data_IF_022434114763
#
_entry.id   IF_022434114763
#
_cell.length_a   1.000
_cell.length_b   1.000
_cell.length_c   1.000
_cell.angle_alpha   90.00
_cell.angle_beta   90.00
_cell.angle_gamma   90.00
#
_symmetry.space_group_name_H-M   'P 1'
#
loop_
_entity.id
_entity.type
_entity.pdbx_description
1 polymer ?
#
# COMPACT_ATOMS: atom_id res chain seq x y z
N UNK A 1 59.26 -0.96 -49.50
CA UNK A 1 58.35 0.21 -49.77
C UNK A 1 57.00 0.02 -48.48
N UNK A 2 57.42 1.19 -48.41
CA UNK A 2 56.14 0.70 -46.87
C UNK A 2 54.50 0.35 -47.00
N UNK A 3 54.68 -0.35 -46.30
CA UNK A 3 53.09 -1.24 -46.27
C UNK A 3 52.39 -0.41 -45.09
N UNK A 4 51.53 0.49 -45.26
CA UNK A 4 51.31 1.96 -44.44
C UNK A 4 50.08 1.04 -43.05
N UNK A 5 50.31 0.39 -41.84
CA UNK A 5 49.80 0.20 -41.31
C UNK A 5 48.84 1.19 -40.17
N UNK A 6 47.49 1.60 -40.93
CA UNK A 6 46.52 2.25 -40.23
C UNK A 6 46.18 1.15 -39.28
N UNK A 7 46.74 1.55 -38.79
CA UNK A 7 46.16 1.41 -37.09
C UNK A 7 44.29 1.96 -37.02
N UNK A 8 43.52 1.29 -37.20
CA UNK A 8 42.15 1.82 -37.11
C UNK A 8 41.81 2.34 -35.74
N UNK A 9 42.26 3.17 -35.26
CA UNK A 9 41.62 4.06 -33.83
C UNK A 9 40.32 3.68 -33.68
N UNK A 10 39.93 2.96 -32.88
CA UNK A 10 38.40 2.78 -32.00
C UNK A 10 38.17 3.59 -32.10
N UNK A 11 36.82 3.94 -32.95
CA UNK A 11 36.03 5.40 -32.82
C UNK A 11 35.39 5.23 -31.27
N UNK A 12 35.55 6.28 -30.49
CA UNK A 12 35.89 6.91 -28.74
C UNK A 12 33.98 7.45 -28.97
N UNK A 13 32.85 6.50 -29.06
CA UNK A 13 31.60 6.70 -29.14
C UNK A 13 31.05 7.28 -27.80
N UNK A 14 32.13 7.14 -26.68
CA UNK A 14 31.47 7.85 -25.62
C UNK A 14 31.51 7.24 -24.17
N UNK A 15 31.36 8.06 -22.99
CA UNK A 15 31.90 6.45 -21.92
C UNK A 15 30.50 6.50 -20.89
N UNK A 16 30.52 5.54 -20.86
CA UNK A 16 29.63 4.84 -20.18
C UNK A 16 29.94 4.66 -18.22
N UNK A 17 29.00 5.54 -17.73
CA UNK A 17 29.29 5.43 -16.32
C UNK A 17 28.34 4.48 -15.34
N UNK A 18 29.53 3.52 -15.02
CA UNK A 18 28.59 2.26 -14.33
C UNK A 18 28.53 2.70 -12.88
N UNK A 19 28.04 2.13 -11.72
CA UNK A 19 27.99 1.91 -10.75
C UNK A 19 26.96 0.70 -10.26
N UNK A 20 27.41 -0.10 -9.87
CA UNK A 20 27.33 -1.82 -9.81
C UNK A 20 27.29 -1.80 -7.97
N UNK A 21 26.32 -2.22 -7.62
CA UNK A 21 26.34 -3.20 -6.03
C UNK A 21 26.09 -4.64 -6.14
N UNK A 22 27.04 -5.52 -5.47
CA UNK A 22 26.77 -6.74 -5.45
C UNK A 22 26.81 -7.21 -4.09
N UNK A 23 25.35 -7.93 -3.55
CA UNK A 23 25.05 -8.21 -2.60
C UNK A 23 24.67 -9.70 -2.47
N UNK A 24 25.89 -10.59 -1.93
CA UNK A 24 25.91 -12.08 -1.48
C UNK A 24 24.70 -12.42 -0.06
N UNK A 25 23.73 -13.25 -0.47
CA UNK A 25 23.01 -13.33 1.03
C UNK A 25 22.55 -14.85 1.24
N UNK A 26 22.99 -15.69 2.09
CA UNK A 26 23.14 -16.35 2.44
C UNK A 26 21.97 -17.05 3.14
N UNK A 27 20.39 -17.71 2.80
CA UNK A 27 19.70 -18.23 3.57
C UNK A 27 19.68 -19.70 3.90
N UNK A 28 19.73 -19.51 5.19
CA UNK A 28 20.18 -20.86 6.19
C UNK A 28 19.32 -22.06 6.18
N UNK A 29 18.93 -22.77 6.76
CA UNK A 29 18.33 -24.33 6.31
C UNK A 29 16.94 -23.87 7.54
N UNK A 30 15.64 -24.07 7.38
CA UNK A 30 14.98 -23.36 8.72
C UNK A 30 14.97 -24.37 10.33
N UNK A 31 15.99 -25.01 9.96
CA UNK A 31 16.01 -25.51 11.41
C UNK A 31 17.21 -24.71 11.98
N UNK A 32 17.73 -23.58 11.76
CA UNK A 32 18.49 -22.63 11.86
C UNK A 32 18.06 -21.51 12.73
N UNK A 33 16.73 -21.76 12.45
CA UNK A 33 15.74 -20.08 12.99
C UNK A 33 14.90 -20.59 14.08
N UNK A 34 14.88 -21.97 14.16
CA UNK A 34 13.77 -22.63 15.26
C UNK A 34 13.75 -21.48 16.22
N UNK A 35 14.79 -21.28 17.12
CA UNK A 35 15.28 -20.45 18.52
C UNK A 35 14.66 -19.56 18.29
N UNK A 36 14.78 -18.72 17.50
CA UNK A 36 14.89 -17.24 17.26
C UNK A 36 13.23 -16.86 16.89
N UNK A 37 12.50 -17.73 15.67
CA UNK A 37 11.40 -18.30 15.41
C UNK A 37 10.23 -18.15 17.00
N UNK A 38 10.96 -19.72 17.80
CA UNK A 38 9.96 -19.57 18.85
C UNK A 38 9.62 -18.22 20.10
N UNK A 39 11.23 -17.48 20.01
CA UNK A 39 10.91 -16.10 20.96
C UNK A 39 10.00 -14.94 19.72
N UNK A 40 9.81 -15.21 19.10
CA UNK A 40 9.58 -13.87 18.03
C UNK A 40 7.96 -14.49 17.89
N UNK A 41 6.90 -16.09 17.75
CA UNK A 41 6.09 -16.65 18.48
C UNK A 41 5.31 -16.38 19.59
N UNK A 42 6.37 -16.20 20.53
CA UNK A 42 5.97 -16.19 21.56
C UNK A 42 5.98 -14.51 22.59
N UNK A 43 5.52 -13.45 21.64
CA UNK A 43 5.52 -12.25 21.85
C UNK A 43 4.51 -11.95 22.49
N UNK A 44 3.72 -12.80 23.26
CA UNK A 44 2.70 -12.32 24.43
C UNK A 44 3.31 -12.55 25.64
N UNK A 45 4.05 -13.56 25.85
CA UNK A 45 4.98 -13.90 27.06
C UNK A 45 6.32 -12.74 27.07
N UNK A 46 7.09 -12.36 25.94
CA UNK A 46 7.88 -11.68 26.10
C UNK A 46 7.27 -10.19 25.70
N UNK A 47 8.66 -9.24 25.58
CA UNK A 47 8.72 -7.77 24.82
C UNK A 47 9.52 -7.72 23.98
N UNK A 48 10.20 -8.68 23.74
CA UNK A 48 11.19 -8.64 22.66
C UNK A 48 11.54 -7.74 21.47
N UNK A 49 9.87 -7.88 20.80
CA UNK A 49 9.59 -7.12 19.67
C UNK A 49 9.58 -6.08 19.86
N UNK A 50 8.96 -5.45 20.81
CA UNK A 50 9.18 -3.71 21.25
C UNK A 50 10.26 -3.53 21.76
N UNK A 51 10.94 -4.14 22.77
CA UNK A 51 12.69 -3.48 22.91
C UNK A 51 13.17 -3.03 21.59
N UNK A 52 13.58 -4.40 20.73
CA UNK A 52 14.26 -4.22 19.53
C UNK A 52 13.21 -3.01 18.67
N UNK A 53 12.38 -3.19 18.50
CA UNK A 53 11.78 -2.05 17.74
C UNK A 53 12.32 -0.27 18.47
N UNK A 54 12.47 -0.04 19.69
CA UNK A 54 13.08 0.88 19.88
C UNK A 54 14.55 1.08 19.69
N UNK A 55 15.49 -0.07 19.31
CA UNK A 55 16.57 0.15 19.01
C UNK A 55 17.24 -0.04 17.31
N UNK A 56 15.79 0.13 16.68
CA UNK A 56 16.17 -0.30 15.24
C UNK A 56 16.83 1.06 14.01
N UNK A 57 16.81 1.46 13.49
CA UNK A 57 16.99 2.95 12.75
C UNK A 57 15.47 2.60 11.72
N UNK A 58 15.35 1.51 11.07
CA UNK A 58 14.72 1.39 10.20
C UNK A 58 13.09 0.43 10.65
N UNK A 59 12.47 1.13 11.22
CA UNK A 59 11.75 0.55 11.70
C UNK A 59 10.18 0.22 10.71
N UNK A 60 10.28 0.40 9.39
CA UNK A 60 9.18 0.42 8.73
C UNK A 60 9.48 -1.25 8.26
N UNK A 61 11.21 -1.65 7.46
CA UNK A 61 11.56 -2.73 7.71
C UNK A 61 11.53 -3.83 8.75
N UNK A 62 11.84 -3.63 9.98
CA UNK A 62 11.46 -4.10 10.95
C UNK A 62 10.41 -5.01 11.19
N UNK A 63 9.10 -3.61 11.25
CA UNK A 63 7.56 -3.72 11.16
C UNK A 63 7.09 -4.98 10.02
N UNK A 64 7.48 -4.63 9.02
CA UNK A 64 7.31 -5.49 7.83
C UNK A 64 8.03 -7.20 8.00
N UNK A 65 8.84 -7.07 8.53
CA UNK A 65 9.30 -8.82 8.18
C UNK A 65 8.67 -9.38 9.35
N UNK A 66 8.39 -8.51 10.58
CA UNK A 66 8.42 -9.35 12.03
C UNK A 66 6.67 -9.59 11.50
N UNK A 67 6.00 -8.87 11.12
CA UNK A 67 4.30 -8.68 10.36
C UNK A 67 4.50 -10.00 9.65
N UNK A 68 6.01 -10.45 8.36
CA UNK A 68 5.24 -11.79 7.31
C UNK A 68 5.70 -12.84 8.63
N UNK A 69 6.56 -13.06 9.29
CA UNK A 69 7.16 -13.93 10.30
C UNK A 69 5.56 -14.55 10.79
N UNK A 70 5.43 -13.65 11.27
CA UNK A 70 3.85 -13.60 12.18
C UNK A 70 2.82 -14.07 11.42
N UNK A 71 2.39 -13.46 10.10
CA UNK A 71 1.29 -14.12 9.19
C UNK A 71 1.93 -15.11 8.35
N UNK A 72 2.98 -15.61 8.38
CA UNK A 72 3.28 -17.31 7.81
C UNK A 72 3.05 -18.31 9.22
N UNK A 73 2.45 -17.66 10.28
CA UNK A 73 2.02 -18.53 11.79
C UNK A 73 0.76 -18.17 11.84
N UNK A 74 0.32 -17.54 11.03
CA UNK A 74 -1.21 -17.12 11.66
C UNK A 74 -1.29 -16.16 12.99
N UNK A 75 -0.76 -15.42 13.04
CA UNK A 75 -0.60 -15.13 14.39
C UNK A 75 -0.53 -13.15 14.11
N UNK A 76 -0.74 -12.53 12.88
CA UNK A 76 -0.39 -11.37 12.51
C UNK A 76 -1.44 -10.61 12.98
N UNK A 77 -2.97 -10.84 12.90
CA UNK A 77 -3.78 -10.11 13.82
C UNK A 77 -3.68 -10.40 15.89
N UNK A 78 -3.32 -11.52 15.68
CA UNK A 78 -3.15 -11.46 17.05
C UNK A 78 -2.10 -10.20 18.02
N UNK A 79 -0.82 -10.39 16.90
CA UNK A 79 0.38 -9.38 17.47
C UNK A 79 -0.02 -7.65 16.87
N UNK A 80 -1.45 -7.97 15.80
CA UNK A 80 -1.86 -6.38 15.69
C UNK A 80 -2.40 -5.73 17.31
N UNK A 81 -3.40 -6.93 17.37
CA UNK A 81 -4.27 -6.29 18.68
C UNK A 81 -2.85 -6.13 20.05
N UNK A 82 -2.18 -6.61 20.03
CA UNK A 82 -1.45 -6.54 21.47
C UNK A 82 -0.84 -5.39 21.01
N UNK A 83 -0.29 -4.95 20.15
CA UNK A 83 0.09 -3.54 19.63
C UNK A 83 -0.57 -2.72 19.98
N UNK A 84 -1.93 -2.78 19.58
CA UNK A 84 -3.33 -1.91 19.45
C UNK A 84 -3.55 -1.53 21.15
N UNK A 85 -3.42 -2.88 22.42
CA UNK A 85 -3.89 -2.58 23.50
C UNK A 85 -2.33 -2.00 24.33
N UNK A 86 -1.09 -1.84 23.58
CA UNK A 86 0.36 -1.47 24.42
C UNK A 86 -0.54 0.39 23.83
N UNK A 87 -0.30 0.62 22.33
CA UNK A 87 -0.36 1.97 21.94
C UNK A 87 -1.59 2.87 22.77
N UNK A 88 -2.93 1.92 23.08
CA UNK A 88 -4.15 2.66 23.54
C UNK A 88 -3.92 2.68 25.16
N UNK A 89 -2.77 1.94 25.82
CA UNK A 89 -2.88 1.83 27.04
C UNK A 89 -1.99 3.36 27.58
N UNK A 90 -1.13 3.61 27.08
CA UNK A 90 -0.65 4.37 26.84
C UNK A 90 -1.16 6.26 25.76
N UNK A 91 -2.50 5.82 25.62
CA UNK A 91 -2.96 7.11 24.79
C UNK A 91 -3.74 8.45 25.68
N UNK A 92 -3.55 8.95 25.44
CA UNK A 92 -3.67 10.54 26.82
C UNK A 92 -5.15 11.51 25.93
N UNK A 93 -6.34 11.31 26.66
CA UNK A 93 -7.26 12.28 26.47
C UNK A 93 -7.10 13.72 25.20
N UNK A 94 -6.21 14.15 26.00
CA UNK A 94 -5.34 15.13 25.18
C UNK A 94 -4.75 15.41 24.03
N UNK A 95 -4.43 14.16 23.28
CA UNK A 95 -3.87 14.03 22.00
C UNK A 95 -4.70 13.08 21.16
N UNK A 96 -6.08 12.98 21.25
CA UNK A 96 -7.02 12.16 20.58
C UNK A 96 -7.27 12.60 19.25
N UNK A 97 -7.15 13.69 19.17
CA UNK A 97 -6.89 14.51 17.45
C UNK A 97 -5.51 14.04 16.73
N UNK A 98 -4.29 13.07 17.17
CA UNK A 98 -3.46 13.00 16.88
C UNK A 98 -2.61 11.78 17.37
N UNK A 99 -4.09 10.82 17.67
CA UNK A 99 -3.78 9.35 17.75
C UNK A 99 -3.49 8.65 16.56
N UNK A 100 -2.65 7.94 16.50
CA UNK A 100 -1.76 6.82 15.45
C UNK A 100 -1.18 7.84 14.84
N UNK A 101 -0.57 8.56 14.45
CA UNK A 101 -0.61 9.30 13.75
C UNK A 101 1.45 9.67 13.78
N UNK A 102 1.80 9.51 14.85
CA UNK A 102 3.34 8.72 15.69
C UNK A 102 3.96 8.26 14.18
N UNK A 103 5.46 7.73 14.22
CA UNK A 103 5.51 7.05 13.89
C UNK A 103 5.91 5.69 14.87
N UNK A 104 5.27 4.64 14.85
CA UNK A 104 5.27 3.54 16.18
C UNK A 104 4.93 2.69 15.50
N UNK A 105 5.89 1.60 16.22
CA UNK A 105 5.48 -0.31 15.80
C UNK A 105 4.05 -0.79 15.25
N UNK A 106 3.24 0.28 16.11
CA UNK A 106 1.41 -0.49 15.67
C UNK A 106 1.66 0.38 14.29
N UNK A 107 1.55 1.79 13.87
CA UNK A 107 1.39 2.24 12.95
C UNK A 107 2.52 1.75 11.45
N UNK A 108 3.24 1.61 11.86
CA UNK A 108 3.77 0.58 10.89
C UNK A 108 3.61 -0.40 10.33
N UNK A 109 3.69 -1.53 11.53
CA UNK A 109 2.88 -2.93 11.19
C UNK A 109 1.82 -3.02 10.79
N UNK A 110 0.21 -2.17 10.77
CA UNK A 110 -0.99 -2.08 10.68
C UNK A 110 -0.59 -1.49 9.35
N UNK A 111 0.09 -0.73 8.95
CA UNK A 111 0.00 -0.10 7.42
C UNK A 111 1.09 -1.18 6.93
N UNK A 112 1.98 -2.06 6.58
CA UNK A 112 2.19 -3.42 6.11
C UNK A 112 1.12 -4.22 6.22
N UNK A 113 0.24 -4.84 6.83
CA UNK A 113 -0.65 -5.32 7.01
C UNK A 113 -1.83 -4.86 5.92
N UNK A 114 -2.33 -3.60 6.38
CA UNK A 114 -3.45 -3.42 5.16
C UNK A 114 -3.29 -3.17 3.75
N UNK A 115 -1.74 -2.96 3.90
CA UNK A 115 -1.26 -2.89 1.97
C UNK A 115 -1.35 -4.52 1.74
N UNK A 116 -0.44 -5.53 3.16
CA UNK A 116 -0.74 -6.99 2.33
C UNK A 116 -1.99 -7.43 2.18
N UNK A 117 -2.86 -7.10 2.78
CA UNK A 117 -4.57 -7.83 2.58
C UNK A 117 -5.72 -6.87 1.84
N UNK A 118 -5.02 -5.89 2.01
CA UNK A 118 -6.53 -4.57 1.03
C UNK A 118 -6.02 -4.61 0.07
N UNK A 119 -4.99 -5.35 -0.91
CA UNK A 119 -4.63 -4.55 -1.98
C UNK A 119 -5.61 -5.37 -2.98
N UNK A 120 -6.14 -6.02 -2.88
CA UNK A 120 -7.69 -6.61 -3.86
C UNK A 120 -8.82 -6.07 -3.65
N UNK A 121 -8.90 -5.67 -2.04
CA UNK A 121 -9.85 -4.99 -2.00
C UNK A 121 -10.26 -3.12 -2.67
N UNK A 122 -8.42 -2.77 -2.52
CA UNK A 122 -8.20 -1.53 -2.91
C UNK A 122 -8.67 -0.97 -4.65
N UNK A 123 -8.53 -1.98 -5.24
CA UNK A 123 -8.65 -2.35 -6.81
C UNK A 123 -10.19 -3.11 -7.21
N UNK A 124 -10.63 -3.51 -6.92
CA UNK A 124 -11.85 -3.32 -6.83
C UNK A 124 -12.83 -2.19 -6.61
N UNK A 125 -12.70 -1.78 -5.62
CA UNK A 125 -13.72 -0.32 -5.00
C UNK A 125 -13.19 0.43 -5.87
N UNK A 126 -11.74 1.11 -5.70
CA UNK A 126 -11.79 2.44 -6.34
C UNK A 126 -11.05 2.39 -7.73
N UNK A 127 -10.20 0.94 -8.75
CA UNK A 127 -9.40 0.87 -8.99
C UNK A 127 -9.93 1.63 -10.65
N UNK A 128 -11.81 1.20 -11.36
CA UNK A 128 -12.01 1.62 -12.46
C UNK A 128 -11.96 3.36 -12.50
N UNK A 129 -12.55 3.50 -11.48
CA UNK A 129 -12.54 5.47 -11.10
C UNK A 129 -11.33 5.83 -11.44
N UNK A 130 -10.02 5.79 -10.21
CA UNK A 130 -8.85 5.93 -10.86
C UNK A 130 -7.96 5.47 -12.76
N UNK A 131 -8.45 4.36 -12.89
CA UNK A 131 -8.26 4.22 -14.10
C UNK A 131 -8.67 5.17 -15.31
N UNK A 132 -10.15 5.46 -15.09
CA UNK A 132 -11.06 6.20 -15.72
C UNK A 132 -10.29 7.84 -15.90
N UNK A 133 -10.13 8.07 -14.28
CA UNK A 133 -9.52 9.65 -14.33
C UNK A 133 -8.05 9.83 -14.75
N UNK A 134 -7.28 8.36 -14.81
CA UNK A 134 -5.81 8.79 -15.21
C UNK A 134 -6.22 9.07 -16.90
N UNK A 135 -6.47 7.46 -17.63
CA UNK A 135 -7.13 7.33 -18.98
C UNK A 135 -7.78 8.54 -19.58
N UNK A 136 -8.61 9.44 -19.12
CA UNK A 136 -9.32 10.48 -19.70
C UNK A 136 -8.32 11.92 -19.42
N UNK A 137 -7.11 11.78 -18.66
CA UNK A 137 -6.32 13.18 -18.14
C UNK A 137 -7.49 14.14 -17.39
N UNK A 138 -8.23 13.64 -16.59
CA UNK A 138 -9.31 14.69 -15.62
C UNK A 138 -8.77 15.81 -15.20
N UNK A 139 -8.77 16.57 -15.46
CA UNK A 139 -8.18 17.94 -14.81
C UNK A 139 -9.28 18.95 -14.06
N UNK A 140 -8.75 18.95 -12.52
CA UNK A 140 -9.55 20.32 -11.80
C UNK A 140 -8.81 20.94 -11.05
N UNK A 141 -8.91 22.44 -11.17
CA UNK A 141 -8.09 23.14 -9.91
C UNK A 141 -9.18 23.82 -9.17
N UNK A 142 -9.79 24.43 -8.00
CA UNK A 142 -10.62 25.02 -7.55
C UNK A 142 -9.96 26.03 -6.72
N UNK A 143 -8.81 26.33 -6.56
CA UNK A 143 -8.03 26.94 -6.11
C UNK A 143 -7.75 28.25 -6.91
N UNK A 144 -8.24 29.49 -6.58
CA UNK A 144 -8.17 30.55 -7.79
C UNK A 144 -7.34 31.28 -8.31
N UNK A 145 -6.17 30.85 -7.27
CA UNK A 145 -4.56 31.22 -7.26
C UNK A 145 -3.94 30.75 -8.52
N UNK A 146 -4.29 29.67 -8.44
CA UNK A 146 -3.97 28.40 -10.00
C UNK A 146 -4.63 27.97 -11.15
N UNK A 147 -5.69 28.78 -11.06
CA UNK A 147 -6.75 28.55 -11.87
C UNK A 147 -6.01 29.00 -13.24
N UNK A 148 -6.32 28.10 -14.12
CA UNK A 148 -6.00 28.51 -16.03
C UNK A 148 -7.00 29.84 -16.11
N UNK A 149 -6.56 31.08 -17.32
CA UNK A 149 -7.33 32.01 -17.41
C UNK A 149 -8.76 31.67 -18.32
N UNK A 150 -8.80 30.46 -18.91
CA UNK A 150 -10.22 29.97 -19.53
C UNK A 150 -10.93 29.18 -18.63
N UNK A 151 -10.07 28.60 -17.09
CA UNK A 151 -11.16 27.79 -16.68
C UNK A 151 -12.65 28.43 -15.70
N UNK A 152 -13.56 27.90 -16.18
CA UNK A 152 -14.30 28.48 -15.19
C UNK A 152 -14.77 27.63 -13.71
N UNK A 153 -14.53 28.04 -12.74
CA UNK A 153 -14.41 27.87 -11.11
C UNK A 153 -15.32 26.57 -10.74
N UNK A 154 -16.66 27.14 -11.41
CA UNK A 154 -18.31 26.76 -11.08
C UNK A 154 -18.27 25.00 -11.87
N UNK A 155 -17.54 25.31 -12.80
CA UNK A 155 -17.89 24.02 -13.65
C UNK A 155 -16.40 22.51 -13.36
N UNK A 156 -15.07 23.80 -12.75
CA UNK A 156 -13.88 22.68 -11.89
C UNK A 156 -14.67 22.28 -10.76
N UNK A 157 -15.72 22.87 -9.86
CA UNK A 157 -16.44 22.29 -8.67
C UNK A 157 -17.05 21.22 -9.13
N UNK A 158 -18.30 21.23 -10.18
CA UNK A 158 -19.32 20.24 -10.68
C UNK A 158 -18.34 18.80 -10.54
N UNK A 159 -16.99 18.61 -11.53
CA UNK A 159 -15.91 17.88 -11.45
C UNK A 159 -15.54 17.44 -10.55
N UNK A 160 -14.93 18.05 -9.53
CA UNK A 160 -14.16 17.48 -8.15
C UNK A 160 -15.56 17.02 -7.54
N UNK A 161 -16.84 17.36 -7.32
CA UNK A 161 -17.46 17.24 -6.35
C UNK A 161 -18.29 15.53 -7.32
N UNK A 162 -18.10 15.50 -8.60
CA UNK A 162 -18.89 14.30 -9.22
C UNK A 162 -17.62 13.14 -8.48
N UNK A 163 -16.56 13.10 -8.81
CA UNK A 163 -15.45 12.27 -8.59
C UNK A 163 -15.37 11.62 -6.95
N UNK A 164 -15.07 12.83 -6.36
CA UNK A 164 -15.65 12.63 -4.83
C UNK A 164 -16.74 12.16 -4.43
N UNK A 165 -17.75 12.38 -4.84
CA UNK A 165 -18.78 11.72 -4.24
C UNK A 165 -19.48 10.03 -5.15
N UNK A 166 -18.15 10.05 -6.35
CA UNK A 166 -18.29 8.46 -7.20
C UNK A 166 -17.22 7.69 -6.14
N UNK A 167 -16.35 8.29 -5.70
CA UNK A 167 -15.52 7.69 -5.28
C UNK A 167 -16.04 6.97 -3.40
N UNK A 168 -16.72 8.38 -2.83
CA UNK A 168 -17.21 8.08 -1.29
C UNK A 168 -18.03 6.76 -1.70
N UNK A 169 -18.82 6.96 -2.63
CA UNK A 169 -20.08 5.82 -2.68
C UNK A 169 -19.71 4.49 -2.86
N UNK A 170 -18.01 4.52 -3.90
CA UNK A 170 -17.92 3.24 -3.70
C UNK A 170 -17.08 2.18 -2.82
N UNK A 171 -16.91 3.15 -1.69
CA UNK A 171 -16.02 3.18 -0.66
C UNK A 171 -17.58 2.53 0.51
N UNK A 172 -18.54 3.13 0.41
CA UNK A 172 -19.72 2.88 1.44
C UNK A 172 -20.37 1.49 0.55
N UNK A 173 -20.48 1.25 -0.83
CA UNK A 173 -20.83 0.26 -1.35
C UNK A 173 -20.24 -1.28 -1.17
N UNK A 174 -19.04 -1.02 -0.70
CA UNK A 174 -17.86 -2.29 -0.61
C UNK A 174 -17.39 -2.71 0.55
N UNK A 175 -18.52 -2.26 2.01
CA UNK A 175 -18.58 -3.13 3.19
C UNK A 175 -18.34 -4.27 3.28
N UNK A 176 -19.51 -5.40 2.25
CA UNK A 176 -19.14 -6.69 1.90
C UNK A 176 -18.21 -7.12 1.43
N UNK A 177 -17.27 -6.86 1.00
CA UNK A 177 -16.06 -6.85 0.34
C UNK A 177 -14.89 -6.72 1.34
N UNK A 178 -14.77 -6.11 2.23
CA UNK A 178 -14.17 -5.38 3.13
C UNK A 178 -13.25 -6.34 3.85
N UNK A 179 -11.91 -6.42 3.44
CA UNK A 179 -11.11 -8.01 4.38
C UNK A 179 -11.36 -8.28 5.33
N UNK A 180 -11.40 -9.79 5.61
CA UNK A 180 -12.04 -9.91 7.10
C UNK A 180 -11.18 -10.11 8.54
N UNK A 181 -9.88 -10.04 7.98
CA UNK A 181 -8.85 -9.88 8.72
C UNK A 181 -8.83 -8.79 9.39
N UNK A 182 -8.58 -7.63 8.34
CA UNK A 182 -9.12 -6.15 9.12
C UNK A 182 -10.22 -6.02 9.50
N UNK A 183 -11.81 -6.24 9.14
CA UNK A 183 -12.93 -6.55 9.95
C UNK A 183 -12.46 -6.30 11.55
N UNK A 184 -11.66 -8.08 11.79
CA UNK A 184 -11.18 -8.28 13.37
C UNK A 184 -10.29 -7.26 14.18
N UNK A 185 -9.38 -7.00 13.42
CA UNK A 185 -7.90 -6.10 13.58
C UNK A 185 -9.05 -4.19 14.06
N UNK A 186 -10.10 -3.62 13.59
CA UNK A 186 -10.32 -2.74 13.58
C UNK A 186 -11.89 -2.80 14.45
N UNK A 187 -12.40 -4.16 14.87
CA UNK A 187 -13.42 -4.55 15.72
C UNK A 187 -12.55 -3.99 16.94
N UNK A 188 -11.42 -4.80 17.27
CA UNK A 188 -10.41 -4.89 18.32
C UNK A 188 -10.16 -3.18 19.09
N UNK A 189 -9.69 -2.83 17.77
CA UNK A 189 -9.95 -1.30 17.74
C UNK A 189 -10.54 -0.34 18.22
N UNK A 190 -11.76 -0.13 17.79
CA UNK A 190 -12.46 0.35 18.07
C UNK A 190 -12.91 0.17 19.39
N UNK A 191 -13.52 -0.72 19.95
CA UNK A 191 -13.75 -1.57 21.20
C UNK A 191 -12.99 -1.18 22.02
N UNK A 192 -11.42 -0.76 22.04
CA UNK A 192 -10.82 -0.47 23.08
C UNK A 192 -10.19 1.09 22.76
N UNK A 193 -10.78 1.57 22.25
CA UNK A 193 -10.79 3.03 22.09
C UNK A 193 -12.25 3.69 23.01
N UNK A 194 -12.83 3.41 22.23
CA UNK A 194 -14.37 3.15 23.22
C UNK A 194 -13.88 2.72 24.81
N UNK A 195 -13.63 1.35 25.16
CA UNK A 195 -13.48 1.58 26.83
C UNK A 195 -11.87 2.31 27.08
N UNK A 196 -11.16 2.99 26.33
CA UNK A 196 -10.60 3.55 26.91
C UNK A 196 -10.83 4.85 27.37
N UNK A 197 -11.64 5.46 26.62
CA UNK A 197 -12.04 7.06 26.66
C UNK A 197 -13.62 6.39 26.91
N UNK A 198 -14.41 6.10 27.63
CA UNK A 198 -15.99 6.14 27.96
C UNK A 198 -15.25 6.01 29.26
N UNK A 199 -14.66 5.70 30.21
CA UNK A 199 -14.07 5.85 31.60
C UNK A 199 -14.34 7.03 31.99
N UNK A 200 -15.42 7.38 33.20
CA UNK A 200 -15.85 8.65 33.88
C UNK A 200 -14.32 9.13 34.49
N UNK A 201 -13.65 8.31 34.62
CA UNK A 201 -12.44 8.98 35.99
C UNK A 201 -10.92 9.51 34.81
N UNK A 202 -11.13 9.19 33.63
CA UNK A 202 -10.05 9.85 32.55
C UNK A 202 -10.73 11.65 31.98
N UNK A 203 -12.10 11.96 32.23
CA UNK A 203 -12.52 13.62 32.52
C UNK A 203 -12.16 13.99 34.01
N UNK A 204 -10.73 15.16 33.22
CA UNK A 204 -10.98 16.23 34.32
C UNK A 204 -11.68 16.78 35.15
N UNK A 205 -12.14 15.73 36.20
CA UNK A 205 -13.35 17.08 37.26
C UNK A 205 -12.74 18.48 37.22
N UNK A 206 -13.15 19.46 36.27
CA UNK A 206 -13.00 20.65 37.14
C UNK A 206 -13.54 21.07 38.42
N UNK A 207 -12.69 21.58 39.01
CA UNK A 207 -13.31 21.50 40.26
C UNK A 207 -14.49 23.08 40.76
N UNK A 208 -14.82 23.62 39.18
CA UNK A 208 -15.88 24.59 39.43
C UNK A 208 -17.05 23.54 38.57
N UNK A 209 -18.50 23.32 39.44
CA UNK A 209 -19.50 22.66 39.39
C UNK A 209 -20.36 23.07 38.15
N UNK A 210 -19.69 23.47 37.06
CA UNK A 210 -20.55 23.51 35.85
C UNK A 210 -20.19 22.45 34.99
N UNK A 211 -21.20 21.32 34.70
CA UNK A 211 -20.79 21.07 33.51
C UNK A 211 -21.31 21.14 32.31
N UNK A 212 -20.06 22.25 31.60
CA UNK A 212 -20.37 22.04 30.43
C UNK A 212 -20.27 20.96 29.65
N UNK A 213 -21.47 20.70 28.32
CA UNK A 213 -21.59 19.67 27.47
C UNK A 213 -19.52 18.97 27.18
N UNK A 214 -19.55 17.99 27.90
CA UNK A 214 -18.00 17.87 27.51
C UNK A 214 -18.17 17.33 26.42
N UNK A 215 -17.38 17.53 25.50
CA UNK A 215 -17.50 16.58 24.28
C UNK A 215 -17.38 15.03 23.81
N UNK A 216 -18.12 14.39 23.34
CA UNK A 216 -18.18 12.80 23.47
C UNK A 216 -16.84 12.17 22.70
N UNK A 217 -16.17 12.25 23.61
CA UNK A 217 -14.47 12.06 23.46
C UNK A 217 -14.61 10.67 23.16
N UNK A 218 -15.20 9.82 23.46
CA UNK A 218 -15.57 8.29 23.28
C UNK A 218 -15.71 8.08 21.89
N UNK A 219 -17.04 8.52 21.64
CA UNK A 219 -17.54 8.60 19.39
C UNK A 219 -16.38 9.25 19.07
N UNK A 220 -15.49 10.60 19.37
CA UNK A 220 -14.43 11.07 18.61
C UNK A 220 -13.51 9.96 18.39
N UNK A 221 -12.90 9.40 19.88
CA UNK A 221 -11.59 8.69 19.30
C UNK A 221 -12.26 7.15 18.30
N UNK A 222 -13.54 6.38 18.72
CA UNK A 222 -13.90 6.13 18.25
C UNK A 222 -13.87 5.60 16.50
N UNK A 223 -14.51 7.00 15.90
CA UNK A 223 -14.69 6.95 14.54
C UNK A 223 -13.10 7.73 13.66
N UNK A 224 -12.42 8.63 14.64
CA UNK A 224 -11.36 9.35 13.87
C UNK A 224 -9.94 8.33 14.02
N UNK A 225 -10.19 7.27 15.39
CA UNK A 225 -8.78 6.29 15.19
C UNK A 225 -8.87 5.41 14.54
N UNK A 226 -9.95 4.92 13.87
CA UNK A 226 -10.15 3.81 13.11
C UNK A 226 -10.21 4.48 11.19
N UNK A 227 -11.04 5.71 11.53
CA UNK A 227 -10.75 6.68 10.00
C UNK A 227 -9.01 6.67 9.63
N UNK A 228 -8.47 7.65 10.94
CA UNK A 228 -7.03 7.58 11.05
C UNK A 228 -6.19 6.10 10.23
N UNK A 229 -6.73 5.25 10.05
CA UNK A 229 -6.00 4.17 9.43
C UNK A 229 -6.71 3.67 8.07
N UNK A 230 -8.11 3.66 8.02
CA UNK A 230 -8.86 3.33 7.04
C UNK A 230 -8.96 4.31 5.84
N UNK A 231 -9.08 5.58 6.01
CA UNK A 231 -8.60 6.73 5.24
C UNK A 231 -7.11 7.34 5.26
N UNK A 232 -6.38 7.50 6.14
CA UNK A 232 -5.45 8.63 5.91
C UNK A 232 -4.65 7.01 6.00
N UNK A 233 -4.61 5.60 5.77
CA UNK A 233 -3.19 5.18 5.42
C UNK A 233 -3.58 4.16 4.15
N UNK A 234 -4.81 3.67 4.34
CA UNK A 234 -5.43 2.48 3.43
C UNK A 234 -6.13 4.02 1.95
N UNK A 235 -6.75 4.26 1.94
CA UNK A 235 -7.80 4.45 0.86
C UNK A 235 -6.98 5.98 0.30
N UNK A 236 -6.92 6.96 1.39
CA UNK A 236 -6.33 8.22 0.77
C UNK A 236 -4.96 8.09 0.19
N UNK A 237 -3.76 7.46 0.43
CA UNK A 237 -2.51 7.43 0.02
C UNK A 237 -2.83 6.28 -1.52
N UNK A 238 -3.88 5.11 -1.65
CA UNK A 238 -4.01 4.73 -2.72
C UNK A 238 -4.65 5.52 -4.04
N UNK A 239 -5.96 6.69 -3.73
CA UNK A 239 -5.93 7.40 -4.36
C UNK A 239 -4.48 8.24 -4.80
N UNK A 240 -3.84 8.70 -4.17
CA UNK A 240 -2.83 10.00 -4.18
C UNK A 240 -1.62 9.14 -5.10
N UNK A 241 -1.14 7.89 -4.85
CA UNK A 241 0.05 7.34 -5.60
C UNK A 241 -0.55 5.55 -5.76
N UNK A 242 -1.81 5.45 -6.91
CA UNK A 242 -2.20 4.29 -7.43
C UNK A 242 -1.25 3.74 -8.23
N UNK A 243 -0.32 4.29 -8.71
CA UNK A 243 1.20 3.24 -8.58
C UNK A 243 1.67 2.74 -7.70
N UNK A 244 1.49 2.97 -6.79
CA UNK A 244 2.38 2.74 -5.55
C UNK A 244 1.66 1.56 -4.80
N UNK A 245 0.25 1.26 -4.89
CA UNK A 245 -0.64 0.51 -5.09
C UNK A 245 -1.28 -0.88 -5.78
N UNK A 246 -0.79 -0.38 -6.86
CA UNK A 246 -0.63 -0.95 -8.24
C UNK A 246 -1.92 -1.26 -9.11
N UNK A 247 -2.59 -0.28 -8.97
CA UNK A 247 -3.99 0.07 -9.51
C UNK A 247 -4.10 0.61 -10.78
N UNK A 248 -2.67 1.34 -11.30
CA UNK A 248 -2.26 1.92 -12.55
C UNK A 248 -0.28 1.29 -12.84
N UNK A 249 -0.73 1.15 -13.70
CA UNK A 249 0.36 0.97 -14.80
C UNK A 249 1.29 2.47 -14.73
N UNK A 250 1.33 3.06 -14.98
CA UNK A 250 2.06 4.67 -14.93
C UNK A 250 1.65 5.35 -13.99
N UNK A 251 2.70 6.62 -13.59
CA UNK A 251 2.54 7.78 -12.85
C UNK A 251 1.07 8.92 -13.67
N UNK A 252 0.21 9.02 -13.08
CA UNK A 252 -1.06 9.99 -13.20
C UNK A 252 0.15 10.75 -14.01
N UNK A 253 -0.30 11.92 -14.96
CA UNK A 253 0.23 13.05 -15.33
C UNK A 253 -0.93 14.22 -14.57
N UNK A 254 0.60 14.92 -14.30
CA UNK A 254 0.54 16.20 -13.18
C UNK A 254 -1.21 16.71 -12.98
N UNK A 255 -2.19 17.02 -14.28
CA UNK A 255 -3.14 17.69 -13.87
C UNK A 255 -4.17 16.49 -13.53
N UNK A 256 -3.97 14.96 -13.86
CA UNK A 256 -4.77 14.12 -13.23
C UNK A 256 -4.04 13.65 -11.49
N UNK A 257 -3.27 14.20 -11.69
CA UNK A 257 -2.58 13.77 -9.99
C UNK A 257 -3.03 15.03 -8.98
N UNK A 258 -3.02 15.87 -9.98
CA UNK A 258 -3.77 16.98 -8.85
C UNK A 258 -5.02 16.71 -8.73
N UNK A 259 -6.14 16.58 -9.76
CA UNK A 259 -7.45 16.14 -9.44
C UNK A 259 -7.67 15.23 -8.20
N UNK A 260 -6.78 13.86 -8.36
CA UNK A 260 -6.53 13.01 -7.65
C UNK A 260 -6.19 13.30 -6.04
N UNK A 261 -5.33 13.96 -5.91
CA UNK A 261 -5.01 15.25 -4.88
C UNK A 261 -6.06 15.51 -4.37
N UNK A 262 -6.88 16.58 -4.82
CA UNK A 262 -8.16 17.39 -4.26
C UNK A 262 -9.48 16.28 -3.78
N UNK A 263 -9.40 15.08 -4.64
CA UNK A 263 -10.76 13.94 -3.70
C UNK A 263 -9.56 13.42 -2.56
N UNK A 264 -8.29 13.08 -2.45
CA UNK A 264 -8.37 12.41 -1.18
C UNK A 264 -8.13 13.76 -0.55
N UNK A 265 -8.04 15.02 -0.48
CA UNK A 265 -8.05 15.77 0.36
C UNK A 265 -9.58 15.74 0.96
N UNK A 266 -10.20 15.79 0.10
CA UNK A 266 -11.77 15.67 0.21
C UNK A 266 -12.18 14.93 1.27
N UNK A 267 -12.23 13.42 0.87
CA UNK A 267 -12.06 12.17 1.96
C UNK A 267 -11.59 12.49 3.11
N UNK A 268 -10.32 13.08 3.22
CA UNK A 268 -9.67 12.76 4.42
C UNK A 268 -10.51 14.15 5.70
N UNK A 269 -10.81 15.12 5.06
CA UNK A 269 -11.73 16.09 5.55
C UNK A 269 -12.76 15.30 6.41
N UNK A 270 -13.49 14.93 5.29
CA UNK A 270 -14.77 13.99 5.96
C UNK A 270 -14.06 12.49 6.74
N UNK A 271 -12.89 12.03 6.89
CA UNK A 271 -12.67 11.18 7.76
C UNK A 271 -12.24 11.75 9.02
N UNK A 272 -12.12 12.80 9.02
CA UNK A 272 -11.54 13.73 9.62
C UNK A 272 -12.54 13.83 11.32
N UNK A 273 -13.73 14.22 10.24
CA UNK A 273 -15.04 15.09 10.35
C UNK A 273 -14.77 16.42 10.98
N UNK A 274 -13.43 17.19 10.31
CA UNK A 274 -13.78 18.65 10.33
C UNK A 274 -13.91 19.53 9.06
N UNK A 275 -14.57 20.52 8.79
CA UNK A 275 -14.54 21.01 7.59
C UNK A 275 -13.54 22.34 7.53
N UNK A 276 -13.17 22.54 6.13
CA UNK A 276 -12.74 23.66 6.00
C UNK A 276 -12.78 24.96 6.45
N UNK A 277 -11.52 25.44 6.78
CA UNK A 277 -12.09 27.42 7.70
C UNK A 277 -10.95 28.41 6.92
N UNK A 278 -10.27 28.93 7.72
CA UNK A 278 -10.37 30.21 6.91
C UNK A 278 -8.83 30.38 6.43
N UNK A 279 -8.05 29.44 6.76
CA UNK A 279 -6.60 28.76 6.43
C UNK A 279 -6.79 28.05 4.93
N UNK A 280 -7.90 27.35 4.71
CA UNK A 280 -8.05 26.92 3.22
C UNK A 280 -9.63 27.66 2.82
N UNK A 281 -9.53 29.00 2.75
CA UNK A 281 -10.86 29.20 2.85
C UNK A 281 -11.30 28.76 1.24
N UNK A 282 -10.32 28.39 0.07
CA UNK A 282 -11.00 27.96 -1.53
C UNK A 282 -12.07 26.87 -0.97
N UNK A 283 -11.53 25.90 -0.21
CA UNK A 283 -11.70 24.67 -0.09
C UNK A 283 -13.09 24.71 0.51
N UNK A 284 -13.76 25.76 1.35
CA UNK A 284 -14.79 25.76 1.60
C UNK A 284 -16.75 25.57 1.14
N UNK A 285 -16.53 25.41 0.02
CA UNK A 285 -17.82 24.77 -0.84
C UNK A 285 -18.05 23.36 -1.00
N UNK A 286 -16.74 22.62 -0.42
CA UNK A 286 -16.36 21.30 -0.20
C UNK A 286 -17.41 20.91 1.15
N UNK A 287 -17.17 21.86 2.34
CA UNK A 287 -18.02 21.36 3.65
C UNK A 287 -19.94 20.78 3.57
N UNK A 288 -20.32 21.54 2.31
CA UNK A 288 -21.64 20.58 1.53
C UNK A 288 -21.42 19.25 1.74
N UNK A 289 -20.69 18.61 1.16
CA UNK A 289 -20.28 16.84 1.19
C UNK A 289 -19.53 16.61 2.12
N UNK A 290 -18.71 17.03 2.88
CA UNK A 290 -18.38 16.78 4.50
C UNK A 290 -19.34 16.63 5.43
N UNK A 291 -20.27 17.40 5.29
CA UNK A 291 -22.00 17.62 6.20
C UNK A 291 -22.99 16.63 6.18
N UNK A 292 -22.88 16.85 4.67
CA UNK A 292 -23.95 16.08 4.40
C UNK A 292 -23.32 13.90 4.22
N UNK A 293 -22.41 13.88 4.42
CA UNK A 293 -21.67 12.43 4.10
C UNK A 293 -21.53 11.93 5.45
N UNK A 294 -21.29 12.94 6.89
CA UNK A 294 -20.74 12.46 7.83
C UNK A 294 -21.41 11.27 8.77
N UNK A 295 -22.96 11.54 8.45
CA UNK A 295 -23.67 10.40 9.45
C UNK A 295 -22.93 9.02 8.44
N UNK A 296 -23.00 8.64 6.98
CA UNK A 296 -22.92 7.60 6.26
C UNK A 296 -21.09 7.31 6.80
N UNK A 297 -20.47 7.93 6.74
CA UNK A 297 -19.06 8.10 7.13
C UNK A 297 -19.18 7.31 8.56
N UNK A 298 -19.60 7.27 10.05
CA UNK A 298 -19.66 6.90 10.70
C UNK A 298 -20.82 5.22 10.70
N UNK A 299 -21.40 5.46 9.85
CA UNK A 299 -22.26 4.19 10.03
C UNK A 299 -21.45 2.84 8.76
N UNK A 300 -20.40 3.58 7.88
CA UNK A 300 -19.61 2.65 7.07
C UNK A 300 -18.75 2.01 8.30
N UNK A 301 -17.64 3.41 9.37
CA UNK A 301 -17.11 2.49 10.51
C UNK A 301 -17.38 1.63 11.38
N UNK A 302 -18.73 1.75 11.68
CA UNK A 302 -19.48 1.03 12.54
C UNK A 302 -19.67 -0.31 11.95
N UNK A 303 -20.02 -0.49 10.52
CA UNK A 303 -20.20 -1.51 9.64
C UNK A 303 -18.82 -2.64 10.12
N UNK A 304 -17.72 -1.86 9.30
CA UNK A 304 -16.27 -2.50 9.29
C UNK A 304 -15.73 -2.87 10.92
N UNK A 305 -16.77 -2.15 12.17
CA UNK A 305 -15.72 -2.63 12.56
C UNK A 305 -17.05 -3.80 13.56
N UNK A 306 -17.97 -4.87 13.26
CA UNK A 306 -18.49 -5.84 13.58
C UNK A 306 -17.72 -6.55 13.68
N UNK A 307 -18.01 -7.68 14.57
CA UNK A 307 -16.90 -8.78 14.72
C UNK A 307 -17.73 -9.67 14.02
N UNK A 308 -17.04 -10.53 13.21
CA UNK A 308 -17.89 -11.71 12.35
C UNK A 308 -18.25 -12.86 13.61
N UNK A 309 -19.79 -12.93 13.95
CA UNK A 309 -20.39 -13.98 14.68
C UNK A 309 -20.08 -15.33 14.12
N UNK A 310 -19.33 -15.61 13.36
CA UNK A 310 -19.01 -17.18 12.66
C UNK A 310 -17.29 -16.88 13.94
N UNK A 311 -17.09 -16.08 14.47
CA UNK A 311 -15.66 -16.11 14.98
C UNK A 311 -15.49 -16.54 16.30
N UNK A 312 -16.72 -17.15 17.01
CA UNK A 312 -16.91 -17.92 18.40
C UNK A 312 -16.61 -19.02 18.10
N UNK A 313 -15.74 -20.19 17.14
CA UNK A 313 -16.11 -21.57 17.15
C UNK A 313 -14.53 -22.09 16.18
N UNK A 314 -13.58 -21.49 16.39
CA UNK A 314 -12.19 -21.68 16.40
C UNK A 314 -11.43 -22.29 17.19
N UNK A 315 -11.76 -22.85 18.18
CA UNK A 315 -10.75 -24.16 18.64
C UNK A 315 -9.82 -24.74 17.57
N UNK A 316 -8.97 -24.20 17.55
CA UNK A 316 -7.68 -25.86 17.55
C UNK A 316 -7.94 -26.70 16.06
N UNK A 317 -7.45 -25.71 15.08
CA UNK A 317 -7.23 -26.31 13.59
C UNK A 317 -6.53 -25.85 12.56
N UNK A 318 -5.34 -26.03 13.08
CA UNK A 318 -3.67 -25.59 12.25
C UNK A 318 -4.25 -26.56 11.03
N UNK A 319 -4.44 -25.47 9.74
CA UNK A 319 -4.21 -26.43 8.76
C UNK A 319 -3.51 -24.83 7.90
N UNK A 320 -2.08 -25.46 7.71
CA UNK A 320 -1.37 -24.39 7.24
C UNK A 320 -2.01 -24.49 5.66
N UNK A 321 -2.14 -23.12 5.53
CA UNK A 321 -2.39 -22.59 4.12
C UNK A 321 -0.59 -22.37 3.47
N UNK A 322 -0.50 -22.88 2.53
CA UNK A 322 0.87 -23.15 2.17
C UNK A 322 0.76 -21.85 1.07
N UNK A 323 0.77 -20.67 1.35
CA UNK A 323 0.85 -19.70 -0.01
C UNK A 323 1.91 -19.25 0.12
N UNK A 324 2.32 -20.17 -1.96
CA UNK A 324 3.97 -20.10 -2.72
C UNK A 324 4.20 -18.72 -2.23
N UNK A 325 5.72 -18.01 -1.63
CA UNK A 325 6.11 -17.03 -1.85
C UNK A 325 6.41 -16.87 -3.19
N UNK A 326 5.40 -15.83 -3.71
CA UNK A 326 5.85 -15.21 -5.01
C UNK A 326 7.20 -14.47 -4.53
N UNK A 327 7.89 -14.60 -5.99
CA UNK A 327 9.00 -13.95 -6.24
C UNK A 327 8.84 -12.65 -6.55
N UNK A 328 9.16 -11.55 -6.19
CA UNK A 328 9.16 -9.78 -6.76
C UNK A 328 8.96 -10.08 -8.16
N UNK A 329 8.04 -9.87 -8.75
CA UNK A 329 7.42 -9.57 -10.31
C UNK A 329 8.61 -8.74 -11.05
N UNK A 330 9.41 -8.95 -11.66
CA UNK A 330 9.74 -7.78 -12.38
C UNK A 330 8.85 -7.78 -13.71
N UNK A 331 9.20 -6.53 -14.43
CA UNK A 331 8.23 -5.78 -15.26
C UNK A 331 8.23 -6.42 -16.36
N UNK A 332 7.20 -6.42 -17.09
CA UNK A 332 6.75 -6.57 -18.77
C UNK A 332 6.48 -7.71 -19.26
N UNK A 333 5.84 -8.56 -18.91
CA UNK A 333 5.45 -9.32 -20.51
C UNK A 333 3.93 -8.65 -21.51
N UNK A 334 4.23 -8.24 -22.62
CA UNK A 334 3.12 -7.61 -22.83
C UNK A 334 1.88 -9.09 -23.03
N UNK A 335 0.01 -8.55 -22.47
CA UNK A 335 -0.30 -9.46 -23.16
C UNK A 335 -0.70 -9.48 -24.64
N UNK A 336 -0.05 -9.77 -25.50
CA UNK A 336 -0.76 -9.62 -26.65
C UNK A 336 -2.30 -10.36 -26.78
N UNK A 337 -3.18 -9.62 -27.35
CA UNK A 337 -4.63 -9.63 -27.55
C UNK A 337 -4.61 -11.17 -28.73
N UNK A 338 -4.98 -12.16 -28.46
CA UNK A 338 -5.22 -13.67 -29.00
C UNK A 338 -6.63 -12.47 -30.21
N UNK A 339 -6.40 -12.43 -31.19
CA UNK A 339 -7.27 -12.46 -32.52
C UNK A 339 -7.80 -13.56 -32.83
N UNK A 340 -9.46 -13.68 -32.38
CA UNK A 340 -10.24 -15.03 -32.67
C UNK A 340 -10.39 -14.71 -34.61
N UNK A 341 -9.78 -16.38 -35.38
CA UNK A 341 -9.78 -16.17 -36.67
C UNK A 341 -10.37 -17.54 -36.68
N UNK A 342 -11.92 -17.80 -37.39
CA UNK A 342 -12.87 -19.02 -37.81
C UNK A 342 -12.25 -20.57 -37.92
N UNK A 343 -12.72 -21.47 -37.55
CA UNK A 343 -12.90 -22.45 -37.82
C UNK A 343 -12.42 -23.15 -39.45
N UNK A 344 -11.94 -24.54 -39.68
CA UNK A 344 -11.68 -24.88 -41.23
C UNK A 344 -10.59 -26.30 -40.40
N UNK A 345 -11.09 -27.63 -40.56
CA UNK A 345 -11.25 -29.14 -40.29
C UNK A 345 -9.83 -29.94 -40.83
N UNK A 346 -9.69 -31.27 -40.65
CA UNK A 346 -9.35 -31.86 -40.54
C UNK A 346 -7.48 -32.47 -40.62
N UNK A 347 -7.49 -33.67 -40.32
CA UNK A 347 -6.54 -34.15 -39.57
C UNK A 347 -5.12 -35.12 -39.43
N UNK A 348 -4.04 -34.91 -39.18
CA UNK A 348 -3.19 -35.93 -38.76
C UNK A 348 -1.79 -35.77 -39.51
N UNK A 349 -1.03 -35.54 -38.34
CA UNK A 349 0.37 -36.40 -38.20
C UNK A 349 1.67 -35.46 -37.21
N UNK A 350 1.94 -36.62 -36.63
CA UNK A 350 3.47 -36.21 -36.10
C UNK A 350 4.73 -36.85 -36.88
N UNK A 351 5.84 -35.90 -36.62
CA UNK A 351 7.15 -36.55 -37.48
C UNK A 351 7.45 -35.34 -37.53
N UNK A 352 8.98 -35.08 -37.05
CA UNK A 352 9.84 -34.78 -36.27
C UNK A 352 10.70 -33.82 -36.40
N UNK A 353 11.27 -33.42 -35.47
CA UNK A 353 12.32 -31.72 -35.17
C UNK A 353 13.38 -32.24 -36.39
N UNK A 354 13.12 -31.29 -37.10
CA UNK A 354 14.88 -30.83 -37.79
C UNK A 354 15.47 -29.71 -37.43
N UNK A 355 16.82 -30.22 -37.21
CA UNK A 355 17.80 -29.09 -36.93
C UNK A 355 17.92 -28.05 -38.13
N UNK A 356 17.73 -26.74 -37.38
CA UNK A 356 18.22 -25.70 -37.99
C UNK A 356 19.76 -25.30 -37.97
N UNK A 357 20.08 -25.29 -39.09
CA UNK A 357 21.62 -24.73 -39.63
C UNK A 357 21.59 -23.21 -38.92
N UNK A 358 23.24 -23.21 -38.15
CA UNK A 358 23.37 -21.82 -37.17
C UNK A 358 23.95 -20.97 -38.27
N UNK A 359 23.81 -20.61 -39.61
CA UNK A 359 24.52 -20.23 -40.47
C UNK A 359 23.78 -18.99 -41.10
N UNK A 360 22.29 -18.41 -40.49
CA UNK A 360 21.40 -17.54 -40.87
C UNK A 360 20.93 -16.54 -40.31
N UNK A 361 21.55 -15.70 -39.06
CA UNK A 361 21.01 -15.07 -38.30
C UNK A 361 22.27 -13.48 -37.97
N UNK A 362 21.96 -12.32 -38.16
CA UNK A 362 22.90 -10.91 -38.19
C UNK A 362 23.48 -11.23 -37.04
N UNK A 363 24.74 -10.23 -36.71
CA UNK A 363 24.96 -10.58 -35.47
C UNK A 363 24.79 -9.11 -34.86
N UNK A 364 23.78 -9.15 -33.77
CA UNK A 364 23.05 -8.29 -32.86
C UNK A 364 23.03 -8.53 -31.40
N UNK A 365 23.57 -8.85 -30.50
CA UNK A 365 23.36 -8.96 -28.71
C UNK A 365 23.66 -10.59 -28.63
N UNK A 366 24.70 -10.56 -28.48
CA UNK A 366 24.89 -12.25 -27.74
C UNK A 366 26.20 -11.45 -26.80
N UNK A 367 25.75 -11.51 -25.22
CA UNK A 367 26.69 -11.72 -24.37
C UNK A 367 26.03 -11.97 -23.19
N UNK A 368 25.40 -13.26 -23.32
CA UNK A 368 24.98 -14.05 -21.96
C UNK A 368 26.22 -14.66 -21.28
N UNK A 369 26.90 -13.99 -20.40
CA UNK A 369 28.32 -14.91 -19.33
C UNK A 369 27.63 -16.12 -19.37
N UNK A 370 27.95 -16.89 -19.61
CA UNK A 370 28.47 -18.76 -19.59
C UNK A 370 29.25 -18.89 -18.00
N UNK A 371 28.75 -18.91 -16.70
CA UNK A 371 29.57 -19.13 -15.96
C UNK A 371 28.81 -20.78 -15.33
N UNK A 372 29.42 -21.71 -15.75
CA UNK A 372 28.92 -22.78 -14.54
C UNK A 372 29.95 -22.89 -13.49
N UNK A 373 28.71 -23.05 -12.48
CA UNK A 373 29.61 -23.70 -11.18
C UNK A 373 28.72 -25.14 -10.24
N UNK A 374 29.51 -26.17 -10.69
CA UNK A 374 29.01 -27.28 -9.90
C UNK A 374 29.71 -27.26 -8.50
N UNK A 375 28.48 -27.25 -7.69
CA UNK A 375 28.66 -27.78 -6.49
C UNK A 375 27.59 -28.09 -5.53
N UNK A 376 27.21 -29.83 -5.80
CA UNK A 376 25.78 -30.19 -4.83
C UNK A 376 26.23 -29.99 -2.99
N UNK A 377 25.22 -28.75 -2.88
CA UNK A 377 24.97 -28.96 -0.95
C UNK A 377 23.68 -27.77 -1.26
N UNK A 378 23.11 -28.34 -0.39
CA UNK A 378 21.66 -27.93 -0.41
C UNK A 378 21.54 -26.50 0.35
N UNK A 379 21.93 -25.09 -0.22
CA UNK A 379 21.93 -24.15 0.10
C UNK A 379 21.18 -23.12 -0.72
N UNK A 380 19.98 -22.45 -0.64
CA UNK A 380 18.97 -21.24 -1.44
C UNK A 380 20.28 -20.05 -1.40
N UNK A 381 20.57 -19.81 -2.57
CA UNK A 381 21.32 -18.85 -3.19
C UNK A 381 20.30 -17.93 -3.64
N UNK A 382 20.39 -16.56 -2.90
CA UNK A 382 19.27 -15.92 -3.49
C UNK A 382 20.24 -14.43 -4.43
N UNK A 383 20.35 -14.61 -5.41
CA UNK A 383 20.64 -13.57 -6.60
C UNK A 383 20.12 -12.41 -6.75
N UNK A 384 20.34 -10.66 -5.96
CA UNK A 384 19.58 -9.73 -6.81
C UNK A 384 20.29 -8.79 -7.20
N UNK A 385 20.21 -8.71 -8.56
CA UNK A 385 20.40 -7.30 -8.90
C UNK A 385 19.98 -6.34 -9.06
N UNK A 386 20.85 -5.03 -8.90
CA UNK A 386 19.76 -3.63 -9.17
C UNK A 386 20.92 -2.77 -10.02
N UNK A 387 20.13 -2.26 -10.90
CA UNK A 387 20.86 -1.52 -11.87
C UNK A 387 20.46 0.22 -12.12
N UNK A 388 20.76 1.47 -12.06
CA UNK A 388 20.49 2.53 -12.68
C UNK A 388 21.52 2.75 -13.98
N UNK A 389 20.90 2.51 -15.29
CA UNK A 389 21.50 2.80 -16.12
C UNK A 389 20.92 4.22 -16.86
N UNK A 390 22.02 5.57 -16.47
CA UNK A 390 22.16 6.49 -17.28
C UNK A 390 22.81 6.76 -18.32
N UNK A 391 22.36 7.12 -19.40
CA UNK A 391 23.19 7.13 -21.01
C UNK A 391 22.76 8.75 -20.98
N UNK A 392 23.93 9.46 -20.86
CA UNK A 392 24.31 10.56 -21.41
C UNK A 392 24.92 10.82 -22.91
N UNK A 393 23.96 11.05 -24.02
CA UNK A 393 24.02 11.18 -25.08
C UNK A 393 24.38 12.72 -24.99
N UNK A 394 25.25 13.30 -25.29
CA UNK A 394 25.78 14.65 -25.44
C UNK A 394 24.59 15.23 -27.03
N UNK A 395 23.89 16.61 -26.21
CA UNK A 395 23.66 17.70 -27.71
C UNK A 395 25.00 18.02 -27.79
N UNK A 396 24.92 17.58 -29.32
CA UNK A 396 25.72 18.79 -30.01
C UNK A 396 24.43 18.86 -31.43
#
# INVERSE_FOLDING_TARGET
MHMNDRTRSAEHLGDLRLKLKYEEQIVLPLVNYEEIMDIIVNFRENNVISKLAGLVTDLESFSRNVLRILEGRGLAVAWLNTLIDEEIAEASPTRINTLFRGNTLLTKALDAYMRLVGTEYLDDTLGDILRSICKNKVACEVDPSRLEKNDDLKTQWRILMLHTRTCWRAVTESVHHFPKELLRVFSHLQRRLTEKFSDPSSSSANANGTKAPEPDLAGLARYTGVSGFVFLRLICPAILGPKLFYIVREHPEARAHRTLTLIAKSLQGLANLVTFGSKESWMVPMNEFITENTKSLKDFIDQICVPDPSSGHLSSSNSVRSLPLQPPHSPGSTHSSMFRAKNGGGPHSLLPIHRLDPSSVPPAIVAAARIRSSSRRDISIRRHWTGTMICRCCLI
#
